data_IF_209503856905
#
_entry.id   IF_209503856905
#
_cell.length_a   1.000
_cell.length_b   1.000
_cell.length_c   1.000
_cell.angle_alpha   90.00
_cell.angle_beta   90.00
_cell.angle_gamma   90.00
#
_symmetry.space_group_name_H-M   'P 1'
#
loop_
_entity.id
_entity.type
_entity.pdbx_description
1 polymer ?
#
# COMPACT_ATOMS: atom_id res chain seq x y z
N UNK A 1 -7.89 -10.39 7.63
CA UNK A 1 -7.34 -11.33 6.75
C UNK A 1 -8.60 -11.51 6.19
N UNK A 2 -8.65 -12.29 5.09
CA UNK A 2 -9.92 -12.87 4.48
C UNK A 2 -9.55 -14.20 4.17
N UNK A 3 -11.14 -15.08 4.16
CA UNK A 3 -10.99 -16.18 3.91
C UNK A 3 -11.65 -16.89 2.90
N UNK A 4 -10.56 -17.42 2.09
CA UNK A 4 -11.18 -18.18 0.51
C UNK A 4 -11.55 -19.03 0.11
N UNK A 5 -12.37 -19.85 -0.65
CA UNK A 5 -12.59 -20.56 -1.43
C UNK A 5 -11.32 -21.46 -1.81
N UNK A 6 -11.24 -22.80 -1.34
CA UNK A 6 -10.30 -23.68 -2.40
C UNK A 6 -11.01 -24.18 -3.55
N UNK A 7 -10.58 -23.26 -4.39
CA UNK A 7 -11.00 -24.41 -6.27
C UNK A 7 -9.79 -24.91 -6.58
N UNK A 8 -9.99 -26.50 -6.59
CA UNK A 8 -8.94 -27.30 -6.86
C UNK A 8 -8.28 -27.07 -8.43
N UNK A 9 -8.09 -25.60 -8.75
CA UNK A 9 -8.32 -25.21 -10.37
C UNK A 9 -6.33 -24.34 -9.86
N UNK A 10 -5.49 -25.22 -10.62
CA UNK A 10 -4.06 -24.49 -10.19
C UNK A 10 -3.91 -22.92 -10.85
N UNK A 11 -5.39 -21.91 -11.38
CA UNK A 11 -4.85 -20.83 -11.67
C UNK A 11 -4.93 -20.03 -10.19
N UNK A 12 -4.10 -19.13 -9.62
CA UNK A 12 -4.29 -18.20 -9.27
C UNK A 12 -5.38 -17.58 -7.84
N UNK A 13 -5.18 -17.55 -6.53
CA UNK A 13 -5.30 -17.02 -5.67
C UNK A 13 -6.35 -15.79 -5.52
N UNK A 14 -6.00 -15.12 -6.59
CA UNK A 14 -7.30 -14.26 -7.08
C UNK A 14 -8.40 -14.53 -7.42
N UNK A 15 -8.69 -15.46 -8.33
CA UNK A 15 -9.48 -16.69 -8.52
C UNK A 15 -10.59 -17.07 -7.68
N UNK A 16 -9.80 -16.91 -6.23
CA UNK A 16 -10.29 -17.70 -5.01
C UNK A 16 -11.68 -16.63 -4.66
N UNK A 17 -12.71 -17.33 -4.12
CA UNK A 17 -13.88 -16.55 -3.48
C UNK A 17 -13.61 -16.33 -2.29
N UNK A 18 -13.86 -14.71 -1.87
CA UNK A 18 -13.73 -14.75 -0.12
C UNK A 18 -15.22 -15.28 0.18
N UNK A 19 -15.23 -15.78 1.15
CA UNK A 19 -16.13 -16.23 2.00
C UNK A 19 -16.43 -15.50 3.25
N UNK A 20 -15.26 -15.19 3.68
CA UNK A 20 -15.39 -13.73 4.79
C UNK A 20 -14.20 -12.95 5.05
N UNK A 21 -15.04 -11.40 5.61
CA UNK A 21 -14.03 -10.28 5.38
C UNK A 21 -14.25 -10.36 7.02
N UNK A 22 -12.70 -10.00 7.84
CA UNK A 22 -13.30 -9.50 9.06
C UNK A 22 -11.92 -9.91 9.81
N UNK A 23 -11.95 -9.63 11.18
CA UNK A 23 -10.71 -9.90 12.21
C UNK A 23 -10.69 -11.24 12.06
N UNK A 24 -9.01 -11.74 12.87
CA UNK A 24 -8.72 -12.70 13.57
C UNK A 24 -7.80 -12.88 14.13
N UNK A 25 -7.52 -13.76 15.12
CA UNK A 25 -6.49 -14.18 15.68
C UNK A 25 -5.53 -15.33 15.35
N UNK A 26 -4.38 -15.87 15.56
CA UNK A 26 -3.70 -16.65 15.52
C UNK A 26 -3.60 -17.60 16.79
N UNK A 27 -4.44 -18.87 16.85
CA UNK A 27 -4.08 -20.08 17.61
C UNK A 27 -2.63 -20.75 17.46
N UNK A 28 -1.63 -20.61 18.07
CA UNK A 28 -0.63 -21.55 18.13
C UNK A 28 -0.62 -22.73 18.61
N UNK A 29 -2.29 -23.41 19.15
CA UNK A 29 -1.92 -24.57 19.60
C UNK A 29 -2.55 -25.56 18.65
N UNK A 30 -3.26 -24.70 17.32
CA UNK A 30 -3.70 -25.06 16.19
C UNK A 30 -2.95 -25.06 15.07
N UNK A 31 -2.01 -24.11 15.32
CA UNK A 31 -1.25 -23.47 13.90
C UNK A 31 -2.36 -22.73 12.79
N UNK A 32 -3.47 -21.68 13.23
CA UNK A 32 -4.68 -21.88 12.22
C UNK A 32 -5.22 -20.20 12.85
N UNK A 33 -5.63 -19.63 12.10
CA UNK A 33 -5.74 -18.16 12.26
C UNK A 33 -7.45 -18.51 12.51
N UNK A 34 -7.77 -18.06 13.78
CA UNK A 34 -9.36 -17.98 14.37
C UNK A 34 -10.06 -16.70 13.37
N UNK A 35 -11.45 -16.69 13.60
CA UNK A 35 -12.37 -15.34 12.92
C UNK A 35 -12.31 -14.74 14.50
N UNK A 36 -11.93 -13.74 14.96
CA UNK A 36 -12.11 -13.01 15.89
C UNK A 36 -11.72 -11.61 15.87
N UNK A 37 -13.31 -10.89 16.61
CA UNK A 37 -14.05 -9.62 16.03
C UNK A 37 -14.98 -9.15 15.21
N UNK A 38 -15.40 -8.43 14.61
CA UNK A 38 -16.58 -8.28 13.81
C UNK A 38 -16.15 -8.40 12.07
N UNK A 39 -16.67 -9.07 11.82
CA UNK A 39 -17.10 -9.14 9.92
C UNK A 39 -18.10 -9.23 9.70
N UNK A 40 -18.28 -9.71 8.18
CA UNK A 40 -19.06 -10.34 7.13
C UNK A 40 -18.82 -11.75 6.16
N UNK A 41 -19.74 -12.19 6.22
CA UNK A 41 -20.12 -13.57 5.61
C UNK A 41 -20.45 -12.98 3.92
N UNK A 42 -19.76 -13.78 2.70
CA UNK A 42 -20.38 -13.02 1.67
C UNK A 42 -20.36 -14.09 0.69
N UNK A 43 -21.73 -13.92 -0.02
CA UNK A 43 -22.42 -15.00 -0.45
C UNK A 43 -21.45 -15.37 -1.82
N UNK A 44 -21.32 -16.80 -2.34
CA UNK A 44 -20.46 -17.28 -3.16
C UNK A 44 -20.51 -17.17 -4.86
N UNK A 45 -22.10 -16.86 -4.85
CA UNK A 45 -22.49 -16.45 -6.33
C UNK A 45 -22.63 -15.14 -6.56
N UNK A 46 -23.38 -14.02 -6.19
CA UNK A 46 -23.12 -12.94 -5.73
C UNK A 46 -21.80 -11.68 -5.52
N UNK A 47 -21.62 -12.38 -4.87
CA UNK A 47 -20.03 -11.13 -3.99
C UNK A 47 -20.90 -10.48 -2.89
N UNK A 48 -21.89 -10.60 -2.11
CA UNK A 48 -22.45 -9.75 -1.71
C UNK A 48 -22.67 -9.77 0.04
N UNK A 49 -22.44 -8.87 0.75
CA UNK A 49 -22.47 -9.51 1.90
C UNK A 49 -23.62 -10.06 1.92
N UNK A 50 -23.79 -10.83 3.11
CA UNK A 50 -25.06 -11.63 3.61
C UNK A 50 -25.59 -11.69 4.86
N UNK A 51 -24.45 -11.34 6.03
CA UNK A 51 -24.77 -11.25 7.09
C UNK A 51 -23.52 -10.12 7.94
N UNK A 52 -22.95 -9.22 8.79
CA UNK A 52 -22.31 -9.16 9.86
C UNK A 52 -22.37 -9.98 11.05
N UNK A 53 -21.66 -10.30 11.42
CA UNK A 53 -21.30 -11.32 12.42
C UNK A 53 -19.83 -10.77 13.14
N UNK A 54 -20.01 -11.05 14.71
CA UNK A 54 -19.22 -10.48 15.51
C UNK A 54 -18.87 -12.19 16.18
N UNK A 55 -17.34 -12.60 15.96
CA UNK A 55 -16.70 -13.50 16.72
C UNK A 55 -15.69 -13.97 17.98
N UNK A 56 -15.66 -14.63 18.64
CA UNK A 56 -14.50 -14.60 19.43
C UNK A 56 -14.31 -16.07 19.65
N UNK A 57 -12.64 -15.95 19.47
CA UNK A 57 -11.73 -17.48 19.13
C UNK A 57 -12.27 -18.14 18.38
N UNK A 58 -12.97 -17.69 16.85
CA UNK A 58 -13.64 -18.62 16.11
C UNK A 58 -15.27 -19.12 16.00
N UNK A 59 -15.64 -18.79 17.75
CA UNK A 59 -17.28 -18.93 17.71
C UNK A 59 -17.79 -17.55 17.74
N UNK A 60 -19.36 -17.76 16.85
CA UNK A 60 -20.15 -16.65 16.85
C UNK A 60 -20.46 -16.35 18.40
N UNK A 61 -20.50 -15.23 18.08
CA UNK A 61 -21.36 -14.51 19.87
C UNK A 61 -22.23 -13.84 18.95
N UNK A 62 -22.28 -13.18 18.21
CA UNK A 62 -24.13 -12.43 17.47
C UNK A 62 -23.65 -12.41 16.13
N UNK A 63 -24.57 -11.88 15.38
CA UNK A 63 -24.63 -11.65 13.89
C UNK A 63 -26.19 -11.21 13.50
N UNK A 64 -26.12 -10.45 12.80
CA UNK A 64 -27.59 -9.52 11.84
C UNK A 64 -27.36 -9.95 10.17
N UNK A 65 -28.60 -10.30 9.44
CA UNK A 65 -29.12 -10.91 8.36
C UNK A 65 -28.54 -9.48 7.33
N UNK A 66 -28.03 -9.62 6.82
CA UNK A 66 -28.07 -7.98 5.29
C UNK A 66 -29.35 -8.53 4.10
N UNK A 67 -29.88 -7.34 3.97
CA UNK A 67 -30.62 -7.92 2.76
C UNK A 67 -29.92 -7.27 1.77
N UNK A 68 -29.77 -8.01 0.67
CA UNK A 68 -28.76 -7.49 -0.80
C UNK A 68 -27.84 -6.36 -0.39
N UNK A 69 -26.94 -7.14 0.90
CA UNK A 69 -25.45 -6.04 1.69
C UNK A 69 -25.99 -4.97 2.59
N UNK A 70 -27.44 -4.68 2.84
CA UNK A 70 -28.03 -3.55 3.65
C UNK A 70 -28.47 -4.42 4.64
N UNK A 71 -28.56 -3.31 5.69
CA UNK A 71 -28.89 -3.18 7.08
C UNK A 71 -30.00 -2.74 6.66
N UNK A 72 -31.20 -4.15 6.85
CA UNK A 72 -33.01 -3.82 6.49
C UNK A 72 -33.36 -2.58 7.75
N UNK A 73 -33.97 -1.29 7.82
CA UNK A 73 -34.67 -1.37 8.46
C UNK A 73 -35.51 -1.82 9.10
N UNK A 74 -35.30 -2.63 10.26
CA UNK A 74 -35.91 -2.67 11.29
C UNK A 74 -37.40 -3.47 11.10
N UNK A 75 -37.82 -5.01 11.05
CA UNK A 75 -39.36 -5.14 11.20
C UNK A 75 -39.05 -6.03 13.11
N UNK A 76 -39.07 -4.72 13.71
CA UNK A 76 -39.63 -4.88 15.31
C UNK A 76 -40.82 -6.41 15.12
N UNK A 77 -41.14 -7.58 15.72
CA UNK A 77 -42.23 -8.37 15.93
C UNK A 77 -43.20 -7.44 16.97
N UNK A 78 -44.48 -7.03 16.01
CA UNK A 78 -45.53 -6.21 16.39
C UNK A 78 -46.51 -7.03 17.67
N UNK A 79 -46.78 -6.36 18.82
CA UNK A 79 -47.49 -6.24 19.64
C UNK A 79 -49.38 -6.80 18.94
N UNK A 80 -49.83 -7.75 19.46
CA UNK A 80 -51.51 -7.47 18.70
C UNK A 80 -52.21 -6.37 19.14
N UNK A 81 -52.96 -5.70 18.27
CA UNK A 81 -53.77 -4.60 18.57
C UNK A 81 -55.44 -4.45 18.84
N UNK A 82 -55.10 -3.23 20.12
CA UNK A 82 -56.47 -3.48 20.66
C UNK A 82 -57.11 -2.26 19.93
N UNK A 83 -58.80 -2.27 19.63
CA UNK A 83 -59.15 -1.43 18.62
C UNK A 83 -59.26 0.04 18.70
N UNK A 84 -59.54 0.80 17.91
CA UNK A 84 -59.22 2.18 17.40
C UNK A 84 -60.20 3.05 17.85
N UNK A 85 -59.95 4.15 18.49
CA UNK A 85 -60.96 5.27 18.19
C UNK A 85 -60.63 6.05 17.73
N UNK A 86 -61.87 6.60 17.42
CA UNK A 86 -62.62 7.42 16.02
C UNK A 86 -61.38 8.70 15.78
N UNK A 87 -61.36 9.46 14.43
CA UNK A 87 -60.08 9.74 13.82
C UNK A 87 -60.49 11.58 14.45
N UNK A 88 -59.80 12.14 14.82
CA UNK A 88 -59.66 13.88 14.47
C UNK A 88 -59.15 14.47 13.40
N UNK A 89 -59.67 15.14 12.73
CA UNK A 89 -59.14 15.97 11.43
C UNK A 89 -57.87 16.39 11.24
N UNK A 90 -57.03 16.03 10.09
CA UNK A 90 -56.22 15.97 9.73
C UNK A 90 -55.52 17.59 9.64
N UNK A 91 -54.63 18.08 10.08
CA UNK A 91 -53.78 19.33 9.77
C UNK A 91 -53.30 19.35 8.74
N UNK A 92 -53.28 21.06 7.68
CA UNK A 92 -53.40 21.11 6.53
C UNK A 92 -51.85 20.95 5.95
N UNK A 93 -51.02 20.66 4.85
CA UNK A 93 -49.51 20.16 4.40
C UNK A 93 -49.09 21.99 4.36
N UNK A 94 -48.05 21.29 5.00
CA UNK A 94 -46.78 22.28 5.11
C UNK A 94 -46.54 22.27 3.37
N UNK A 95 -46.11 23.80 3.07
CA UNK A 95 -45.54 23.42 1.40
C UNK A 95 -44.39 23.12 1.34
N UNK A 96 -43.48 22.19 0.35
CA UNK A 96 -42.78 21.52 0.80
C UNK A 96 -41.40 22.72 0.42
N UNK A 97 -40.16 22.03 1.00
CA UNK A 97 -39.07 23.48 0.83
C UNK A 97 -38.64 24.18 -0.51
N UNK A 98 -38.21 24.59 -0.95
CA UNK A 98 -37.82 25.22 -2.35
C UNK A 98 -36.28 24.27 -2.46
N UNK A 99 -36.10 23.72 -3.51
CA UNK A 99 -34.62 22.68 -4.32
C UNK A 99 -33.55 23.67 -4.07
N UNK A 100 -32.89 23.05 -3.60
CA UNK A 100 -31.62 23.76 -2.78
C UNK A 100 -30.92 23.79 -4.43
N UNK A 101 -30.05 25.38 -4.45
CA UNK A 101 -29.27 25.44 -5.95
C UNK A 101 -28.53 24.27 -5.82
N UNK A 102 -27.92 23.74 -7.51
CA UNK A 102 -27.58 23.21 -8.22
C UNK A 102 -25.67 23.60 -7.79
N UNK A 103 -25.25 22.24 -7.22
CA UNK A 103 -23.87 22.52 -7.10
C UNK A 103 -23.08 23.37 -8.02
N UNK A 104 -22.38 24.79 -7.88
CA UNK A 104 -21.39 24.67 -9.12
C UNK A 104 -20.44 24.16 -10.10
N UNK A 105 -20.76 24.63 -11.68
CA UNK A 105 -19.80 23.74 -12.17
C UNK A 105 -18.28 23.44 -11.55
N UNK A 106 -17.26 22.39 -11.23
CA UNK A 106 -15.90 22.31 -11.07
C UNK A 106 -15.28 22.89 -12.15
N UNK A 107 -14.25 24.03 -11.25
CA UNK A 107 -13.45 24.24 -11.68
C UNK A 107 -12.47 23.51 -13.53
N UNK A 108 -12.73 24.25 -14.75
CA UNK A 108 -11.81 23.46 -15.46
C UNK A 108 -10.45 23.12 -15.35
N UNK A 109 -10.15 22.14 -15.78
CA UNK A 109 -9.07 21.04 -15.31
C UNK A 109 -7.97 22.42 -15.80
N UNK A 110 -6.68 22.34 -15.20
CA UNK A 110 -5.41 23.28 -15.44
C UNK A 110 -5.00 22.59 -17.15
N UNK A 111 -4.13 23.58 -17.48
CA UNK A 111 -3.81 23.18 -18.94
C UNK A 111 -2.68 22.19 -18.73
N UNK A 112 -2.72 21.09 -18.93
CA UNK A 112 -2.13 19.79 -19.20
C UNK A 112 -0.99 20.43 -19.79
N UNK A 113 0.45 20.66 -19.00
CA UNK A 113 1.51 21.28 -19.17
C UNK A 113 2.59 20.10 -20.22
N UNK A 114 2.68 20.93 -21.62
CA UNK A 114 3.36 19.55 -22.47
C UNK A 114 4.89 18.94 -21.77
N UNK A 115 4.50 18.07 -21.97
CA UNK A 115 5.71 17.17 -21.42
C UNK A 115 7.25 17.08 -22.38
N UNK A 116 8.12 17.66 -21.77
CA UNK A 116 9.27 17.52 -21.81
C UNK A 116 9.79 16.64 -22.69
N UNK A 117 10.86 17.44 -23.54
CA UNK A 117 11.67 16.30 -24.35
C UNK A 117 12.40 15.29 -23.61
N UNK A 118 12.50 13.91 -23.98
CA UNK A 118 12.79 13.42 -23.05
C UNK A 118 14.16 13.52 -22.83
N UNK A 119 15.13 14.46 -21.51
CA UNK A 119 16.13 14.20 -20.90
C UNK A 119 16.47 13.09 -20.03
N UNK A 120 17.48 12.28 -20.35
CA UNK A 120 18.37 11.43 -19.90
C UNK A 120 19.44 12.41 -19.42
N UNK A 121 19.60 11.94 -18.02
CA UNK A 121 21.08 12.50 -17.08
C UNK A 121 21.66 11.65 -16.28
N UNK A 122 22.67 11.52 -16.65
CA UNK A 122 24.03 10.59 -15.77
C UNK A 122 24.74 11.17 -14.66
N UNK A 123 24.58 11.24 -13.60
CA UNK A 123 25.15 11.17 -12.20
C UNK A 123 26.10 10.55 -11.98
N UNK A 124 27.59 11.36 -12.50
CA UNK A 124 28.68 10.52 -11.79
C UNK A 124 29.58 10.94 -10.55
N UNK A 125 30.92 10.06 -10.12
CA UNK A 125 31.43 10.61 -8.52
C UNK A 125 31.98 12.68 -8.77
N UNK A 126 31.56 13.07 -10.28
CA UNK A 126 32.14 14.41 -10.20
C UNK A 126 31.09 15.63 -10.04
N UNK A 127 29.75 14.87 -10.40
CA UNK A 127 28.36 14.99 -10.81
C UNK A 127 27.71 16.04 -9.26
N UNK A 128 28.02 16.97 -9.16
CA UNK A 128 26.75 17.71 -7.69
C UNK A 128 25.43 17.17 -8.25
N UNK A 129 24.77 16.98 -6.55
CA UNK A 129 23.74 16.60 -7.06
C UNK A 129 22.69 17.61 -7.21
N UNK A 130 23.04 18.98 -6.71
CA UNK A 130 22.29 20.28 -8.00
C UNK A 130 22.34 20.57 -8.90
N UNK A 131 23.20 19.88 -9.83
CA UNK A 131 23.59 19.66 -11.34
C UNK A 131 22.71 19.21 -12.02
N UNK A 132 21.98 18.18 -11.45
CA UNK A 132 20.65 17.77 -12.14
C UNK A 132 19.31 18.70 -12.40
N UNK A 133 19.11 18.40 -13.92
CA UNK A 133 18.18 19.09 -14.39
C UNK A 133 16.79 19.04 -13.76
N UNK A 134 15.75 19.72 -13.41
CA UNK A 134 14.47 19.45 -12.84
C UNK A 134 13.42 18.95 -13.82
N UNK A 135 14.09 19.22 -15.23
CA UNK A 135 13.28 18.54 -16.45
C UNK A 135 13.84 17.38 -16.61
N UNK A 136 15.15 16.16 -16.07
CA UNK A 136 15.18 15.32 -15.73
C UNK A 136 14.10 13.87 -16.09
N UNK A 137 13.85 13.16 -17.37
CA UNK A 137 13.07 12.49 -17.16
C UNK A 137 13.41 10.85 -16.79
N UNK A 138 14.79 10.65 -17.06
CA UNK A 138 15.28 9.44 -17.14
C UNK A 138 16.56 9.84 -16.21
N UNK A 139 16.62 9.24 -14.82
CA UNK A 139 17.88 9.56 -14.20
C UNK A 139 18.38 8.97 -13.53
N UNK A 140 20.06 8.22 -14.37
CA UNK A 140 21.09 6.73 -14.23
C UNK A 140 22.02 7.61 -13.27
N UNK A 141 22.39 7.28 -11.81
CA UNK A 141 22.93 6.93 -11.23
C UNK A 141 24.38 6.27 -11.22
N UNK A 142 25.36 6.58 -11.61
CA UNK A 142 26.38 5.52 -11.65
C UNK A 142 26.70 4.55 -10.66
N UNK A 143 27.11 3.96 -10.19
CA UNK A 143 27.74 2.95 -9.73
C UNK A 143 29.31 3.93 -8.22
N UNK A 144 28.76 3.34 -7.58
CA UNK A 144 29.87 4.28 -6.06
C UNK A 144 29.54 6.00 -6.12
N UNK A 145 28.45 6.19 -6.52
CA UNK A 145 28.02 7.45 -6.34
C UNK A 145 27.32 8.03 -5.15
N UNK A 146 27.07 9.51 -4.82
CA UNK A 146 26.45 9.80 -3.86
C UNK A 146 26.39 9.62 -2.33
N UNK A 147 27.46 9.11 -2.14
CA UNK A 147 27.47 8.52 -0.81
C UNK A 147 27.91 9.77 0.55
N UNK A 148 28.33 10.75 0.41
CA UNK A 148 28.18 11.98 0.98
C UNK A 148 26.61 12.20 1.48
N UNK A 149 25.72 12.23 0.59
CA UNK A 149 24.81 12.97 0.46
C UNK A 149 23.86 11.87 1.94
N UNK A 150 23.36 12.83 2.92
CA UNK A 150 22.71 12.90 3.75
C UNK A 150 20.83 12.27 3.22
N UNK A 151 20.78 13.51 2.29
CA UNK A 151 19.17 13.47 2.35
C UNK A 151 18.93 13.52 0.48
N UNK A 152 18.09 12.88 0.34
CA UNK A 152 18.17 12.39 -1.12
C UNK A 152 16.48 12.96 -1.44
N UNK A 153 16.72 14.07 -1.83
CA UNK A 153 15.07 14.61 -2.72
C UNK A 153 15.01 14.14 -4.01
N UNK A 154 14.26 13.26 -4.39
CA UNK A 154 13.92 12.69 -5.75
C UNK A 154 12.59 13.66 -5.91
N UNK A 155 11.89 13.90 -5.24
CA UNK A 155 9.97 14.54 -5.27
C UNK A 155 10.70 16.12 -6.25
N UNK A 156 11.37 16.61 -6.38
CA UNK A 156 11.59 18.05 -6.97
C UNK A 156 12.32 18.02 -8.55
N UNK A 157 11.63 16.05 -8.79
CA UNK A 157 12.01 16.44 -10.12
C UNK A 157 10.45 15.59 -10.62
N UNK A 158 9.66 16.59 -10.98
CA UNK A 158 8.53 16.00 -11.43
C UNK A 158 8.22 15.16 -12.72
N UNK A 159 8.86 15.34 -13.06
CA UNK A 159 8.98 14.70 -14.79
C UNK A 159 9.62 13.40 -14.96
N UNK A 160 10.20 13.34 -13.84
CA UNK A 160 11.06 11.67 -13.99
C UNK A 160 9.42 10.66 -14.10
N UNK A 161 10.33 9.84 -14.90
CA UNK A 161 9.99 8.54 -15.53
C UNK A 161 10.43 7.02 -14.86
N UNK A 162 11.93 7.81 -15.30
CA UNK A 162 12.81 6.36 -14.70
C UNK A 162 13.66 6.70 -13.96
N UNK A 163 13.98 5.69 -13.02
CA UNK A 163 15.36 5.77 -11.99
C UNK A 163 15.89 4.62 -12.01
N UNK A 164 17.76 4.86 -12.22
CA UNK A 164 18.32 3.70 -12.39
C UNK A 164 19.88 4.16 -11.46
N UNK A 165 19.84 3.69 -10.25
CA UNK A 165 20.72 3.39 -9.42
C UNK A 165 21.80 2.27 -9.43
N UNK A 166 23.12 2.92 -9.82
CA UNK A 166 23.92 1.42 -9.51
C UNK A 166 24.41 1.34 -8.29
N UNK A 167 25.36 0.06 -8.10
CA UNK A 167 26.09 -0.19 -7.46
C UNK A 167 26.78 0.82 -6.07
N UNK A 168 26.66 0.02 -4.94
CA UNK A 168 27.19 0.90 -3.76
C UNK A 168 26.87 2.56 -3.82
N UNK A 169 25.80 3.20 -4.05
CA UNK A 169 25.23 4.52 -3.71
C UNK A 169 24.84 4.96 -2.42
N UNK A 170 24.88 6.71 -1.81
CA UNK A 170 23.80 6.70 -0.99
C UNK A 170 23.98 6.29 0.35
N UNK A 171 24.92 5.58 0.97
CA UNK A 171 25.17 4.56 1.90
C UNK A 171 25.17 5.52 2.92
N UNK A 172 25.32 7.07 3.31
CA UNK A 172 24.95 8.08 4.12
C UNK A 172 23.37 8.47 4.32
N UNK A 173 22.23 7.82 3.11
CA UNK A 173 21.15 8.20 2.99
C UNK A 173 20.40 7.14 4.13
N UNK A 174 19.76 8.49 5.22
CA UNK A 174 18.84 7.42 6.30
C UNK A 174 17.14 7.10 5.88
N UNK A 175 16.82 8.18 4.94
CA UNK A 175 15.47 8.00 4.44
C UNK A 175 15.47 7.85 3.02
N UNK A 176 14.86 6.80 2.39
CA UNK A 176 14.07 6.86 1.12
C UNK A 176 13.20 7.24 0.83
N UNK A 177 13.07 8.19 0.23
CA UNK A 177 11.57 8.53 0.01
C UNK A 177 10.92 9.12 -1.34
N UNK A 178 10.27 8.46 -2.29
CA UNK A 178 9.11 9.19 -3.14
C UNK A 178 7.66 9.53 -3.07
N UNK A 179 7.77 10.25 -3.04
CA UNK A 179 5.61 10.84 -2.71
C UNK A 179 5.36 11.97 -3.68
N UNK A 180 4.18 11.03 -4.76
CA UNK A 180 3.68 12.06 -5.61
C UNK A 180 4.55 12.30 -7.14
N UNK A 181 5.50 11.39 -7.51
CA UNK A 181 5.90 11.01 -8.59
C UNK A 181 5.10 10.51 -9.70
N UNK A 182 4.06 10.82 -10.35
CA UNK A 182 2.93 9.85 -11.23
C UNK A 182 3.23 9.93 -12.38
N UNK A 183 4.61 10.33 -13.19
CA UNK A 183 4.78 10.02 -14.34
C UNK A 183 5.52 8.61 -13.64
N UNK A 184 6.33 8.24 -12.45
CA UNK A 184 7.71 7.77 -12.41
C UNK A 184 7.10 6.39 -12.64
N UNK A 185 7.86 5.09 -13.60
CA UNK A 185 7.15 4.30 -14.12
C UNK A 185 7.99 3.09 -13.73
N UNK A 186 9.30 3.70 -14.01
CA UNK A 186 10.44 2.17 -13.40
C UNK A 186 11.61 2.76 -12.08
N UNK A 187 11.84 1.96 -11.35
CA UNK A 187 12.73 1.87 -10.25
C UNK A 187 13.44 0.80 -10.20
N UNK A 188 15.21 0.98 -10.53
CA UNK A 188 15.92 0.24 -10.37
C UNK A 188 17.25 0.48 -9.40
N UNK A 189 17.38 -0.21 -8.59
CA UNK A 189 18.50 -0.04 -7.46
C UNK A 189 19.64 -1.30 -7.72
N UNK A 190 21.12 -0.96 -7.81
CA UNK A 190 21.98 -1.50 -7.66
C UNK A 190 22.19 -2.34 -6.25
N UNK A 191 23.33 -3.41 -6.52
CA UNK A 191 23.74 -3.92 -4.93
C UNK A 191 24.54 -2.95 -4.09
N UNK A 192 23.97 -3.28 -2.59
CA UNK A 192 24.94 -2.75 -1.79
C UNK A 192 24.79 -0.86 -1.62
N UNK A 193 23.35 -0.94 -2.31
CA UNK A 193 23.11 0.78 -2.38
C UNK A 193 21.88 1.35 -1.17
N UNK A 194 22.04 2.42 -0.36
CA UNK A 194 21.38 3.03 0.56
C UNK A 194 21.90 1.69 1.82
N UNK A 195 23.03 1.83 2.13
CA UNK A 195 23.14 0.77 3.32
C UNK A 195 24.82 1.20 3.74
N UNK A 196 25.15 1.37 5.06
CA UNK A 196 26.61 1.12 5.25
C UNK A 196 26.66 -0.20 5.77
N UNK A 197 26.67 -1.04 6.21
CA UNK A 197 26.61 -2.41 5.93
C UNK A 197 26.27 -3.28 4.89
N UNK A 198 28.05 -3.15 4.33
CA UNK A 198 28.33 -3.96 2.62
C UNK A 198 28.30 -5.68 3.13
N UNK A 199 27.55 -6.16 2.13
CA UNK A 199 28.22 -7.63 1.74
C UNK A 199 29.08 -8.41 2.24
N UNK A 200 30.08 -7.46 2.51
CA UNK A 200 31.67 -7.96 2.50
C UNK A 200 31.93 -8.26 3.84
N UNK A 201 30.74 -7.38 4.75
CA UNK A 201 30.84 -7.38 6.14
C UNK A 201 30.41 -8.78 6.65
N UNK A 202 30.12 -9.36 6.23
CA UNK A 202 29.28 -10.86 6.10
C UNK A 202 30.75 -11.92 6.13
N UNK A 203 31.63 -11.20 5.40
CA UNK A 203 32.73 -12.35 5.20
C UNK A 203 33.81 -12.36 6.47
N UNK A 204 33.59 -11.39 7.08
CA UNK A 204 34.55 -10.78 7.62
C UNK A 204 34.52 -10.93 9.62
N UNK A 205 34.18 -12.37 9.74
CA UNK A 205 34.42 -13.05 11.64
C UNK A 205 33.51 -12.37 11.87
N UNK A 206 32.73 -11.41 11.86
CA UNK A 206 31.67 -10.69 12.85
C UNK A 206 30.87 -11.53 13.78
N UNK A 207 30.30 -11.28 14.66
CA UNK A 207 29.16 -11.65 15.18
C UNK A 207 27.74 -11.13 14.74
N UNK A 208 27.06 -12.29 14.98
CA UNK A 208 25.97 -12.10 14.64
C UNK A 208 25.44 -10.69 15.20
N UNK A 209 25.41 -10.72 16.81
CA UNK A 209 25.29 -9.46 17.94
C UNK A 209 25.62 -8.20 17.24
N UNK A 210 27.11 -8.03 16.64
CA UNK A 210 27.14 -6.41 15.49
C UNK A 210 26.50 -6.88 14.66
N UNK A 211 26.21 -7.61 13.89
CA UNK A 211 25.01 -7.17 12.74
C UNK A 211 23.79 -6.62 13.51
N UNK A 212 23.60 -7.59 14.39
CA UNK A 212 21.71 -7.17 14.71
C UNK A 212 21.81 -5.60 15.43
N UNK A 213 23.21 -5.17 16.00
CA UNK A 213 23.18 -3.64 16.65
C UNK A 213 23.18 -2.71 15.31
N UNK A 214 23.92 -2.92 14.10
CA UNK A 214 24.23 -1.70 13.18
C UNK A 214 22.56 -2.23 12.27
N UNK A 215 22.17 -3.15 12.13
CA UNK A 215 21.42 -3.58 10.96
C UNK A 215 20.14 -3.44 11.00
N UNK A 216 19.55 -3.57 12.95
CA UNK A 216 18.41 -2.75 13.01
C UNK A 216 18.42 -1.56 13.48
N UNK A 217 18.96 -0.31 12.55
CA UNK A 217 18.80 0.72 12.48
C UNK A 217 17.28 1.36 12.29
N UNK A 218 16.11 1.98 13.35
CA UNK A 218 14.91 2.01 13.42
C UNK A 218 14.67 3.41 13.07
N UNK A 219 15.69 4.18 13.03
CA UNK A 219 15.81 5.87 12.56
C UNK A 219 15.71 5.29 10.67
N UNK A 220 15.74 4.58 10.02
CA UNK A 220 16.43 4.60 8.65
C UNK A 220 14.82 4.17 8.11
N UNK A 221 14.39 4.55 7.00
CA UNK A 221 13.62 3.97 6.72
C UNK A 221 12.77 4.17 4.80
N UNK A 222 12.06 3.34 3.97
CA UNK A 222 11.39 3.12 2.87
C UNK A 222 9.89 3.57 2.68
N UNK A 223 10.04 4.37 1.50
CA UNK A 223 8.64 5.16 1.44
C UNK A 223 8.36 5.69 -0.36
N UNK A 224 7.55 4.47 -0.78
CA UNK A 224 7.01 5.07 -2.26
C UNK A 224 5.68 5.08 -1.84
N UNK A 225 4.97 6.42 -2.21
CA UNK A 225 4.00 6.68 -1.67
C UNK A 225 3.35 7.32 -3.37
N UNK A 226 1.79 7.34 -3.65
CA UNK A 226 1.17 7.96 -4.23
C UNK A 226 1.93 7.91 -5.96
N UNK A 227 2.66 7.16 -6.15
CA UNK A 227 3.01 7.24 -7.87
C UNK A 227 2.24 6.30 -8.28
N UNK A 228 0.98 6.92 -9.25
CA UNK A 228 0.05 6.87 -9.59
C UNK A 228 0.94 5.92 -10.57
N UNK A 229 1.53 6.28 -11.45
CA UNK A 229 2.18 5.21 -12.90
C UNK A 229 3.24 4.48 -12.64
N UNK A 230 3.53 3.89 -11.93
CA UNK A 230 4.77 3.21 -11.11
C UNK A 230 4.60 1.35 -11.48
N UNK A 231 5.25 1.06 -11.95
CA UNK A 231 4.91 0.21 -12.89
C UNK A 231 6.07 -1.14 -12.24
N UNK A 232 7.00 -1.02 -12.05
CA UNK A 232 7.88 -1.96 -11.62
C UNK A 232 9.17 -1.36 -10.71
N UNK A 233 9.33 -2.00 -8.95
CA UNK A 233 10.59 -1.46 -8.79
C UNK A 233 11.63 -2.50 -8.23
N UNK A 234 13.12 -2.84 -8.95
CA UNK A 234 13.92 -3.59 -8.98
C UNK A 234 14.52 -3.30 -7.70
N UNK A 235 15.06 -4.07 -6.83
CA UNK A 235 15.91 -3.84 -5.55
C UNK A 235 17.25 -4.74 -5.43
N UNK A 236 18.49 -4.78 -6.10
CA UNK A 236 19.60 -5.81 -6.05
C UNK A 236 20.11 -6.09 -4.85
N UNK A 237 20.83 -7.50 -4.63
CA UNK A 237 20.92 -7.67 -3.49
C UNK A 237 21.75 -6.48 -2.40
N UNK A 238 21.76 -6.78 -1.02
CA UNK A 238 21.80 -6.22 0.14
C UNK A 238 21.62 -4.45 0.25
N UNK A 239 21.14 -4.48 -0.63
CA UNK A 239 20.32 -2.70 -0.19
C UNK A 239 19.60 -2.68 0.61
N UNK A 240 19.80 -1.50 1.07
CA UNK A 240 18.88 -1.26 2.35
C UNK A 240 19.05 -2.05 3.62
N UNK A 241 19.97 -3.14 3.53
CA UNK A 241 20.37 -3.90 4.58
C UNK A 241 20.35 -3.42 5.94
N UNK A 242 20.89 -2.34 6.29
CA UNK A 242 20.30 -1.56 7.71
C UNK A 242 19.44 -1.05 8.12
N UNK A 243 18.32 -0.97 6.80
CA UNK A 243 16.99 -0.18 6.96
C UNK A 243 16.27 -1.39 7.77
N UNK A 244 15.34 -0.59 9.13
CA UNK A 244 14.56 -0.91 10.36
C UNK A 244 13.49 -0.60 10.54
N UNK A 245 13.39 0.75 9.97
CA UNK A 245 12.14 1.70 10.46
C UNK A 245 10.87 1.30 9.87
N UNK A 246 10.14 2.25 9.63
CA UNK A 246 9.00 2.61 8.38
C UNK A 246 9.11 2.01 6.85
N UNK A 247 8.33 0.78 6.71
CA UNK A 247 8.66 0.23 5.19
C UNK A 247 6.67 0.40 4.70
N UNK A 248 7.10 1.64 3.21
CA UNK A 248 5.80 1.34 2.88
C UNK A 248 5.70 1.99 1.69
N UNK A 249 4.86 0.79 0.74
CA UNK A 249 4.62 0.67 -0.35
C UNK A 249 2.85 0.94 -0.35
N UNK A 250 2.56 2.43 -1.02
CA UNK A 250 1.36 3.22 -0.90
C UNK A 250 0.52 3.59 -2.24
N UNK A 251 -0.67 3.24 -2.68
CA UNK A 251 -1.42 4.33 -3.41
C UNK A 251 -0.30 4.01 -4.93
N UNK A 252 -0.22 2.84 -5.56
CA UNK A 252 0.66 2.08 -6.72
C UNK A 252 -0.08 1.33 -7.35
N UNK A 253 -1.38 1.71 -7.80
CA UNK A 253 -2.22 1.26 -8.51
C UNK A 253 -1.82 0.57 -10.22
N UNK A 254 -1.06 1.20 -10.21
CA UNK A 254 0.06 0.31 -11.67
C UNK A 254 0.98 -0.52 -11.37
N UNK A 255 1.19 -0.67 -10.44
CA UNK A 255 2.11 -1.52 -9.87
C UNK A 255 2.42 -3.36 -9.98
N UNK A 256 3.00 -3.53 -10.99
CA UNK A 256 2.80 -4.79 -11.78
C UNK A 256 4.26 -6.05 -11.02
N UNK A 257 5.35 -5.45 -10.83
CA UNK A 257 6.22 -6.18 -10.15
C UNK A 257 7.20 -5.38 -9.29
N UNK A 258 7.34 -6.59 -8.20
CA UNK A 258 8.54 -5.69 -6.87
C UNK A 258 8.91 -7.01 -7.19
N UNK A 259 10.52 -6.71 -7.37
CA UNK A 259 12.14 -7.85 -7.77
C UNK A 259 12.78 -7.05 -6.18
N UNK A 260 13.22 -8.50 -5.41
CA UNK A 260 14.33 -7.80 -4.82
C UNK A 260 15.20 -8.39 -4.27
N UNK A 261 16.06 -8.43 -4.69
CA UNK A 261 17.63 -9.71 -3.88
C UNK A 261 17.34 -9.92 -2.55
N UNK A 262 18.49 -10.82 -2.37
CA UNK A 262 19.17 -11.23 -0.83
C UNK A 262 19.45 -9.77 -0.06
N UNK A 263 18.62 -9.99 1.80
CA UNK A 263 19.38 -9.42 2.30
C UNK A 263 18.94 -8.10 2.32
N UNK A 264 18.09 -7.82 1.38
CA UNK A 264 17.33 -6.23 1.85
C UNK A 264 16.58 -6.73 2.87
N UNK A 265 16.56 -5.04 3.15
CA UNK A 265 15.29 -4.95 4.48
C UNK A 265 14.74 -6.09 5.80
N UNK A 266 16.33 -6.75 6.09
CA UNK A 266 16.19 -7.66 6.84
C UNK A 266 15.71 -7.65 8.04
N UNK A 267 15.67 -6.22 8.36
CA UNK A 267 14.70 -6.11 10.09
C UNK A 267 13.75 -4.85 9.83
N UNK A 268 12.97 -5.18 8.48
CA UNK A 268 12.21 -4.11 8.94
C UNK A 268 10.76 -5.24 8.35
N UNK A 269 9.60 -4.71 8.73
CA UNK A 269 8.20 -5.38 8.32
C UNK A 269 7.89 -4.63 7.07
N UNK A 270 7.71 -5.99 6.10
CA UNK A 270 7.51 -5.58 5.02
C UNK A 270 5.86 -5.25 4.57
N UNK A 271 5.50 -3.75 5.10
CA UNK A 271 3.86 -3.31 4.82
C UNK A 271 3.92 -3.11 3.47
N UNK A 272 2.93 -3.86 2.15
CA UNK A 272 1.84 -3.42 1.38
C UNK A 272 0.70 -3.14 1.95
N UNK A 273 0.35 -1.36 1.38
CA UNK A 273 -1.07 -1.16 1.80
C UNK A 273 -2.03 -0.43 0.40
N UNK A 274 -2.93 -0.89 0.15
CA UNK A 274 -3.77 -0.09 -0.85
C UNK A 274 -3.16 -0.25 -2.56
N UNK A 275 -2.60 -1.39 -2.39
CA UNK A 275 -2.37 -1.76 -3.99
C UNK A 275 -3.62 -3.24 -4.23
N UNK A 276 -4.34 -3.37 -5.32
CA UNK A 276 -4.63 -4.55 -5.59
C UNK A 276 -3.63 -5.16 -6.64
N UNK A 277 -2.61 -6.08 -5.89
CA UNK A 277 -1.43 -6.36 -6.72
C UNK A 277 -1.70 -8.10 -7.49
N UNK A 278 -1.40 -7.94 -8.23
CA UNK A 278 -1.43 -9.59 -9.08
C UNK A 278 0.33 -9.88 -8.51
N UNK A 279 0.16 -10.29 -6.86
CA UNK A 279 1.72 -10.62 -6.79
C UNK A 279 1.92 -12.51 -7.19
N UNK A 280 3.01 -12.65 -8.40
CA UNK A 280 3.62 -13.71 -8.15
C UNK A 280 4.78 -13.81 -7.33
N UNK A 281 4.58 -14.43 -6.17
CA UNK A 281 5.98 -14.94 -5.40
C UNK A 281 5.85 -15.93 -5.75
#
# INVERSE_FOLDING_TARGET
MIEFKRSGNNTIASNRIPLYVGEFVYDESKESFLRNGRGYWIDEETRIATREVEWKDGVEVSGRDLYDGWYTRSTTPKPKPKPKPKPKPAPMPVPAPAPAPAPAPAPAPAPKREEPVPLRFSVTGSTKWTDVSLQVTDLKISSNCCNDLNALDLNRFEWLRSIEIGDECFGSVETFKIDGLNRLKTIKIGSNSFTQLKQEWLSSYHTTEEWDSKGNNQSKSFHILNCESLESIQISEFSFSDFAGDFELKNLPQLQSIQSGSFNFYYSSFVVRGIDMILNI
#
